data_IF_684099252988
#
_entry.id   IF_684099252988
#
_cell.length_a   1.000
_cell.length_b   1.000
_cell.length_c   1.000
_cell.angle_alpha   90.00
_cell.angle_beta   90.00
_cell.angle_gamma   90.00
#
_symmetry.space_group_name_H-M   'P 1'
#
loop_
_entity.id
_entity.type
_entity.pdbx_description
1 polymer ?
#
# COMPACT_ATOMS: atom_id res chain seq x y z
N UNK A 1 -2.97 21.93 -16.41
CA UNK A 1 -2.08 21.89 -15.55
C UNK A 1 -0.91 21.57 -16.07
N UNK A 2 0.80 21.90 -15.92
CA UNK A 2 1.85 22.07 -16.31
C UNK A 2 2.03 19.96 -15.94
N UNK A 3 2.40 19.41 -17.00
CA UNK A 3 2.69 18.20 -17.43
C UNK A 3 3.42 17.92 -15.82
N UNK A 4 4.61 18.47 -15.87
CA UNK A 4 5.68 17.95 -14.51
C UNK A 4 4.99 17.54 -13.18
N UNK A 5 4.39 18.75 -12.67
CA UNK A 5 3.79 18.92 -11.60
C UNK A 5 2.52 17.63 -11.56
N UNK A 6 1.85 17.74 -12.43
CA UNK A 6 0.80 16.39 -12.86
C UNK A 6 1.57 15.28 -12.28
N UNK A 7 2.76 14.95 -12.62
CA UNK A 7 3.02 13.49 -12.71
C UNK A 7 4.16 13.87 -11.27
N UNK A 8 4.76 15.31 -10.43
CA UNK A 8 4.77 14.94 -9.07
C UNK A 8 3.83 14.23 -8.57
N UNK A 9 2.31 15.19 -8.76
CA UNK A 9 1.67 14.69 -7.86
C UNK A 9 0.65 13.14 -7.66
N UNK A 10 0.95 12.66 -8.80
CA UNK A 10 0.75 11.11 -9.52
C UNK A 10 1.71 10.47 -8.45
N UNK A 11 2.92 10.93 -8.97
CA UNK A 11 4.15 10.06 -8.03
C UNK A 11 3.56 10.40 -6.53
N UNK A 12 3.25 11.33 -6.16
CA UNK A 12 3.25 11.55 -4.20
C UNK A 12 1.43 10.70 -4.14
N UNK A 13 0.83 10.58 -4.72
CA UNK A 13 -0.25 9.72 -4.37
C UNK A 13 0.19 8.47 -4.35
N UNK A 14 0.93 7.82 -5.27
CA UNK A 14 1.70 6.51 -5.05
C UNK A 14 1.93 6.06 -4.16
N UNK A 15 3.27 6.99 -4.23
CA UNK A 15 4.70 7.29 -3.43
C UNK A 15 4.35 7.04 -1.79
N UNK A 16 3.29 8.01 -1.53
CA UNK A 16 3.00 7.93 -0.02
C UNK A 16 2.12 6.70 0.59
N UNK A 17 1.35 6.67 -0.65
CA UNK A 17 0.45 5.13 -0.55
C UNK A 17 1.38 4.01 -0.04
N UNK A 18 2.31 3.85 -1.09
CA UNK A 18 3.47 2.64 -0.64
C UNK A 18 4.16 2.41 0.61
N UNK A 19 4.44 3.94 0.84
CA UNK A 19 5.50 4.12 2.26
C UNK A 19 4.33 3.61 3.18
N UNK A 20 3.18 4.36 3.56
CA UNK A 20 2.03 3.74 4.74
C UNK A 20 1.58 2.52 4.48
N UNK A 21 1.92 2.10 3.38
CA UNK A 21 1.46 0.35 3.16
C UNK A 21 2.38 -0.50 3.42
N UNK A 22 4.18 0.17 3.58
CA UNK A 22 5.12 -0.52 3.76
C UNK A 22 5.62 -0.62 5.18
N UNK A 23 5.13 0.34 5.53
CA UNK A 23 5.52 0.66 6.96
C UNK A 23 4.57 -0.45 7.97
N UNK A 24 3.03 0.09 7.48
CA UNK A 24 2.16 -1.10 8.19
C UNK A 24 2.48 -2.77 7.95
N UNK A 25 2.37 -3.38 6.65
CA UNK A 25 3.10 -4.30 6.38
C UNK A 25 4.13 -4.97 6.86
N UNK A 26 5.16 -4.21 7.27
CA UNK A 26 6.76 -4.36 7.62
C UNK A 26 6.44 -4.76 9.59
N UNK A 27 5.09 -4.20 9.97
CA UNK A 27 4.72 -3.98 11.30
C UNK A 27 4.08 -5.76 11.60
N UNK A 28 3.27 -5.56 10.62
CA UNK A 28 2.15 -7.13 10.93
C UNK A 28 2.86 -8.04 10.33
N UNK A 29 3.98 -7.67 9.62
CA UNK A 29 4.83 -9.19 9.18
C UNK A 29 5.79 -9.92 10.22
N UNK A 30 6.24 -8.71 10.84
CA UNK A 30 7.13 -9.35 12.16
C UNK A 30 6.38 -9.54 12.90
N UNK A 31 5.30 -9.13 13.47
CA UNK A 31 4.16 -9.33 14.79
C UNK A 31 3.93 -10.81 14.51
N UNK A 32 3.54 -10.79 13.05
CA UNK A 32 2.58 -12.04 12.37
C UNK A 32 4.00 -13.14 12.33
N UNK A 33 5.16 -13.12 11.82
CA UNK A 33 6.01 -13.93 12.01
C UNK A 33 6.16 -14.82 13.20
N UNK A 34 6.14 -14.09 14.16
CA UNK A 34 5.91 -14.72 15.86
C UNK A 34 4.80 -15.49 16.01
N UNK A 35 3.66 -14.79 15.88
CA UNK A 35 2.23 -15.51 15.85
C UNK A 35 2.81 -16.53 15.19
N UNK A 36 2.85 -17.19 13.98
CA UNK A 36 2.58 -18.29 13.31
C UNK A 36 3.74 -19.37 13.47
N UNK A 37 4.99 -18.85 14.21
CA UNK A 37 5.81 -19.80 14.69
C UNK A 37 5.27 -20.26 16.23
N UNK A 38 4.36 -19.35 16.47
CA UNK A 38 3.28 -20.39 18.11
C UNK A 38 2.37 -20.98 17.88
N UNK A 39 1.55 -20.45 16.51
CA UNK A 39 0.46 -20.82 16.11
C UNK A 39 0.08 -20.96 14.69
N UNK A 40 0.88 -21.71 13.48
CA UNK A 40 0.61 -21.42 12.52
C UNK A 40 -0.76 -21.89 11.90
N UNK A 41 -1.67 -22.27 12.39
CA UNK A 41 -3.37 -22.04 12.22
C UNK A 41 -3.57 -20.25 11.90
N UNK A 42 -3.00 -19.98 12.69
CA UNK A 42 -2.98 -18.14 11.92
C UNK A 42 -2.59 -17.65 10.79
N UNK A 43 -2.14 -18.34 10.26
CA UNK A 43 -1.48 -18.08 8.81
C UNK A 43 -2.68 -16.84 8.09
N UNK A 44 -3.63 -17.84 7.95
CA UNK A 44 -4.68 -16.93 7.07
C UNK A 44 -4.67 -15.79 7.52
N UNK A 45 -4.89 -15.78 8.64
CA UNK A 45 -5.34 -14.30 9.51
C UNK A 45 -4.72 -13.04 9.12
N UNK A 46 -3.17 -13.85 9.23
CA UNK A 46 -1.98 -12.84 9.30
C UNK A 46 -1.67 -12.27 7.59
N UNK A 47 -2.23 -13.06 6.55
CA UNK A 47 -2.36 -13.06 5.25
C UNK A 47 -3.48 -11.91 5.27
N UNK A 48 -4.59 -11.99 5.48
CA UNK A 48 -6.19 -10.86 6.23
C UNK A 48 -5.02 -9.56 6.47
N UNK A 49 -4.43 -9.57 7.61
CA UNK A 49 -4.23 -8.24 7.89
C UNK A 49 -2.92 -7.66 7.15
N UNK A 50 -2.25 -8.76 6.46
CA UNK A 50 -1.33 -8.03 5.54
C UNK A 50 -1.86 -6.89 3.77
N UNK A 51 -3.00 -7.84 3.94
CA UNK A 51 -4.10 -7.71 2.45
C UNK A 51 -4.68 -6.24 2.50
N UNK A 52 -4.90 -5.83 4.10
CA UNK A 52 -6.33 -4.64 4.41
C UNK A 52 -4.94 -2.96 3.85
N UNK A 53 -3.32 -2.78 4.15
CA UNK A 53 -2.93 -1.89 4.11
C UNK A 53 -2.86 -1.70 2.72
N UNK A 54 -2.69 -3.22 1.88
CA UNK A 54 -2.41 -3.38 0.09
C UNK A 54 -3.39 -2.34 -0.53
N UNK A 55 -4.64 -2.33 0.18
CA UNK A 55 -5.73 -1.37 -1.09
C UNK A 55 -5.59 -0.15 -0.65
N UNK A 56 -4.65 0.05 0.11
CA UNK A 56 -3.84 1.75 0.13
C UNK A 56 -3.15 2.10 -1.03
N UNK A 57 -2.39 1.10 -1.40
CA UNK A 57 -1.61 1.07 -2.80
C UNK A 57 -2.06 1.01 -4.14
N UNK A 58 -3.12 0.16 -3.84
CA UNK A 58 -4.55 0.26 -5.07
C UNK A 58 -4.61 1.21 -5.51
N UNK A 59 -5.75 1.72 -4.04
CA UNK A 59 -6.33 3.37 -4.74
C UNK A 59 -5.62 4.17 -4.44
N UNK A 60 -4.29 4.06 -4.14
CA UNK A 60 -2.72 5.52 -4.64
C UNK A 60 -2.50 5.17 -5.61
N UNK A 61 -2.55 3.87 -6.67
CA UNK A 61 -2.40 3.88 -7.80
C UNK A 61 -3.68 4.40 -8.56
N UNK A 62 -5.01 3.86 -8.59
CA UNK A 62 -5.65 4.34 -8.95
C UNK A 62 -6.03 6.33 -9.44
N UNK A 63 -5.79 6.68 -7.96
CA UNK A 63 -5.39 7.88 -7.72
C UNK A 63 -4.65 8.33 -8.72
N UNK A 64 -3.58 7.91 -8.85
CA UNK A 64 -2.08 8.53 -9.64
C UNK A 64 -2.49 8.52 -11.55
N UNK A 65 -2.86 7.12 -11.62
CA UNK A 65 -3.50 6.83 -13.00
C UNK A 65 -4.62 7.74 -13.13
N UNK A 66 -5.69 7.67 -12.63
CA UNK A 66 -6.79 8.92 -12.53
C UNK A 66 -6.01 10.87 -12.87
N UNK A 67 -4.99 11.19 -11.74
CA UNK A 67 -4.55 12.19 -12.45
C UNK A 67 -4.06 12.11 -14.00
N UNK A 68 -2.87 11.50 -13.81
CA UNK A 68 -1.97 11.34 -15.30
C UNK A 68 -3.25 10.94 -16.44
N UNK A 69 -4.15 10.34 -16.23
CA UNK A 69 -5.23 10.49 -17.14
C UNK A 69 -6.59 11.53 -17.93
N UNK A 70 -6.60 12.16 -16.84
CA UNK A 70 -7.37 13.03 -16.32
C UNK A 70 -6.95 14.26 -16.42
N UNK A 71 -5.88 14.52 -15.91
CA UNK A 71 -5.14 16.28 -15.70
C UNK A 71 -3.76 16.33 -16.87
N UNK A 72 -3.80 15.20 -17.01
CA UNK A 72 -1.92 15.01 -17.79
C UNK A 72 -2.67 15.01 -19.52
#
# INVERSE_FOLDING_TARGET
MDAGLTAIGAGLALGLAAIGTGIAQSRIGAAGAGTIAEKPDLLGVIILLIAIPETMVILGFATAAMILLLEG
#
